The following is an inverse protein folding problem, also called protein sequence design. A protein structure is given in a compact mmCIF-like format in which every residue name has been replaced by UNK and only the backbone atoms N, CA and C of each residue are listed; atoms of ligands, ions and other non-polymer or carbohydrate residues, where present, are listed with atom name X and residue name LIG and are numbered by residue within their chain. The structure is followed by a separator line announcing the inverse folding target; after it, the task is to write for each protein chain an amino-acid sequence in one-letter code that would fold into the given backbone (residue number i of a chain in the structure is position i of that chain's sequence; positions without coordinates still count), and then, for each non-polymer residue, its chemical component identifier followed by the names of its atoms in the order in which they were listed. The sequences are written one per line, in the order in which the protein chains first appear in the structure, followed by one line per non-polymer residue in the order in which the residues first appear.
data_IF_548949416142
#
_entry.id   IF_548949416142
#
_cell.length_a   1.000
_cell.length_b   1.000
_cell.length_c   1.000
_cell.angle_alpha   90.00
_cell.angle_beta   90.00
_cell.angle_gamma   90.00
#
_symmetry.space_group_name_H-M   'P 1'
#
loop_
_entity.id
_entity.type
_entity.pdbx_description
1 polymer ?
#
# COMPACT_ATOMS: atom_id res chain seq x y z
N UNK A 1 -23.62 -1.47 -65.28
CA UNK A 1 -24.20 -0.63 -64.19
C UNK A 1 -24.91 -1.27 -63.33
N UNK A 2 -24.65 -3.28 -62.63
CA UNK A 2 -25.16 -3.93 -61.39
C UNK A 2 -23.72 -3.30 -60.33
N UNK A 3 -22.82 -3.20 -60.77
CA UNK A 3 -21.59 -2.58 -59.63
C UNK A 3 -21.83 -1.55 -59.17
N UNK A 4 -22.22 -0.68 -59.78
CA UNK A 4 -22.06 0.66 -58.88
C UNK A 4 -23.49 0.88 -58.10
N UNK A 5 -24.45 -0.26 -58.57
CA UNK A 5 -25.64 -0.36 -57.47
C UNK A 5 -24.84 -0.64 -56.22
N UNK A 6 -24.21 -1.77 -56.43
CA UNK A 6 -23.69 -2.40 -55.25
C UNK A 6 -22.90 -1.66 -54.25
N UNK A 7 -21.82 -0.95 -54.78
CA UNK A 7 -21.23 -0.15 -54.04
C UNK A 7 -22.09 1.13 -53.50
N UNK A 8 -22.67 1.50 -54.03
CA UNK A 8 -24.16 2.30 -53.58
C UNK A 8 -24.15 2.03 -52.15
N UNK A 9 -24.88 0.87 -52.05
CA UNK A 9 -26.11 0.33 -50.72
C UNK A 9 -24.92 -0.09 -49.96
N UNK A 10 -23.78 -0.33 -49.98
CA UNK A 10 -22.28 -0.29 -48.83
C UNK A 10 -21.93 0.78 -48.65
N UNK A 11 -21.82 1.64 -49.28
CA UNK A 11 -21.98 3.23 -49.15
C UNK A 11 -23.22 3.55 -47.88
N UNK A 12 -23.94 3.66 -48.39
CA UNK A 12 -25.31 3.73 -47.92
C UNK A 12 -25.45 2.91 -46.19
N UNK A 13 -25.24 1.45 -46.10
CA UNK A 13 -25.18 0.77 -45.09
C UNK A 13 -24.11 1.36 -44.35
N UNK A 14 -22.46 1.82 -44.56
CA UNK A 14 -22.02 2.45 -44.08
C UNK A 14 -22.32 3.38 -43.23
N UNK A 15 -22.63 4.12 -43.90
CA UNK A 15 -23.17 5.90 -43.51
C UNK A 15 -24.45 5.48 -42.25
N UNK A 16 -25.44 4.46 -42.37
CA UNK A 16 -26.24 4.22 -41.38
C UNK A 16 -25.90 3.86 -40.38
N UNK A 17 -24.55 2.41 -40.68
CA UNK A 17 -23.51 1.75 -39.46
C UNK A 17 -23.26 2.91 -38.56
N UNK A 18 -22.49 3.74 -38.87
CA UNK A 18 -21.93 5.28 -38.47
C UNK A 18 -22.78 6.15 -37.79
N UNK A 19 -23.78 6.42 -38.48
CA UNK A 19 -24.72 7.35 -37.52
C UNK A 19 -25.39 6.50 -36.30
N UNK A 20 -25.80 5.13 -36.58
CA UNK A 20 -26.18 4.37 -35.08
C UNK A 20 -25.24 4.17 -33.87
N UNK A 21 -24.13 4.21 -34.41
CA UNK A 21 -22.41 4.63 -33.66
C UNK A 21 -22.90 5.81 -32.73
N UNK A 22 -22.80 6.99 -33.86
CA UNK A 22 -22.96 8.20 -33.13
C UNK A 22 -24.31 8.46 -31.80
N UNK A 23 -25.21 7.95 -32.46
CA UNK A 23 -26.48 7.91 -31.61
C UNK A 23 -26.73 7.04 -30.40
N UNK A 24 -25.74 5.92 -30.26
CA UNK A 24 -25.38 5.15 -29.32
C UNK A 24 -24.47 6.17 -28.47
N UNK A 25 -23.65 6.61 -29.23
CA UNK A 25 -22.65 7.35 -28.10
C UNK A 25 -23.01 8.61 -27.41
N UNK A 26 -24.42 9.48 -28.10
CA UNK A 26 -25.01 10.51 -27.80
C UNK A 26 -25.78 10.26 -26.60
N UNK A 27 -26.37 9.08 -26.83
CA UNK A 27 -27.14 8.46 -25.89
C UNK A 27 -26.80 8.00 -24.65
N UNK A 28 -25.52 7.65 -24.24
CA UNK A 28 -24.96 7.52 -22.90
C UNK A 28 -25.21 8.90 -21.96
N UNK A 29 -26.40 8.32 -20.92
CA UNK A 29 -26.46 9.61 -20.02
C UNK A 29 -25.51 9.38 -19.28
N UNK A 30 -24.61 10.66 -18.79
CA UNK A 30 -23.80 11.09 -17.71
C UNK A 30 -24.40 10.14 -16.16
N UNK A 31 -23.41 9.61 -15.74
CA UNK A 31 -23.14 9.01 -14.80
C UNK A 31 -24.06 9.96 -13.24
N UNK A 32 -24.94 9.77 -12.57
CA UNK A 32 -25.85 10.93 -11.87
C UNK A 32 -24.61 11.07 -10.42
N UNK A 33 -23.94 10.93 -10.28
CA UNK A 33 -22.71 11.17 -9.42
C UNK A 33 -21.15 11.48 -10.13
N UNK A 34 -20.67 12.48 -10.50
CA UNK A 34 -19.14 12.82 -11.06
C UNK A 34 -18.34 12.92 -10.03
N UNK A 35 -17.79 12.20 -9.66
CA UNK A 35 -16.15 12.08 -8.81
C UNK A 35 -15.46 13.36 -9.42
N UNK A 36 -15.33 14.16 -8.76
CA UNK A 36 -14.01 15.56 -9.08
C UNK A 36 -12.66 15.67 -8.39
N UNK A 37 -12.91 14.63 -7.73
CA UNK A 37 -11.14 14.00 -6.50
C UNK A 37 -10.77 12.57 -6.76
N UNK A 38 -10.07 12.13 -6.94
CA UNK A 38 -9.62 10.80 -6.86
C UNK A 38 -9.30 10.11 -5.16
N UNK A 39 -8.94 8.93 -5.26
CA UNK A 39 -8.61 8.42 -4.26
C UNK A 39 -7.79 9.11 -3.47
N UNK A 40 -6.64 9.27 -3.84
CA UNK A 40 -5.42 9.57 -3.58
C UNK A 40 -5.51 11.19 -2.98
N UNK A 41 -6.06 11.93 -3.64
CA UNK A 41 -6.78 13.19 -3.08
C UNK A 41 -7.67 13.09 -2.15
N UNK A 42 -8.54 12.46 -1.89
CA UNK A 42 -9.38 12.35 -0.75
C UNK A 42 -8.53 11.90 0.14
N UNK A 43 -7.61 10.95 0.38
CA UNK A 43 -6.84 10.39 1.29
C UNK A 43 -6.10 11.36 2.17
N UNK A 44 -5.96 12.60 1.21
CA UNK A 44 -5.48 13.65 1.99
C UNK A 44 -5.87 14.85 2.59
N UNK A 45 -7.28 14.45 2.53
CA UNK A 45 -8.34 14.63 3.35
C UNK A 45 -8.37 14.17 5.02
N UNK A 46 -8.22 12.95 5.24
CA UNK A 46 -8.20 12.20 5.97
C UNK A 46 -7.34 12.35 6.69
N UNK A 47 -7.37 12.77 8.09
CA UNK A 47 -7.08 13.93 8.85
C UNK A 47 -7.01 15.10 8.79
N UNK A 48 -7.66 15.90 7.90
CA UNK A 48 -7.77 17.49 8.00
C UNK A 48 -8.63 17.98 9.09
N UNK A 49 -8.18 18.25 10.05
CA UNK A 49 -8.72 18.79 11.38
C UNK A 49 -9.65 20.42 11.35
N UNK A 50 -9.48 20.82 10.03
CA UNK A 50 -10.10 21.98 9.53
C UNK A 50 -11.73 21.85 9.38
N UNK A 51 -12.00 20.36 9.06
CA UNK A 51 -12.64 20.25 8.83
C UNK A 51 -13.74 19.72 9.68
N UNK A 52 -13.19 19.62 10.98
CA UNK A 52 -14.13 19.21 11.89
C UNK A 52 -14.48 20.29 12.46
N UNK A 53 -15.67 20.03 13.48
CA UNK A 53 -16.45 20.87 13.71
C UNK A 53 -16.68 20.39 15.59
N UNK A 54 -16.16 21.17 16.49
CA UNK A 54 -16.70 21.21 17.65
C UNK A 54 -17.95 21.11 18.25
N UNK A 55 -18.54 20.24 19.27
CA UNK A 55 -19.66 20.63 19.80
C UNK A 55 -19.49 21.96 20.50
N UNK A 56 -18.46 22.02 20.69
CA UNK A 56 -18.82 24.03 21.08
C UNK A 56 -19.22 24.91 20.57
N UNK A 57 -18.39 24.91 19.28
CA UNK A 57 -18.72 25.47 18.15
C UNK A 57 -19.98 25.70 17.64
N UNK A 58 -20.77 24.84 17.56
CA UNK A 58 -22.03 24.67 17.11
C UNK A 58 -22.86 26.04 17.13
N UNK A 59 -22.79 26.43 18.33
CA UNK A 59 -24.18 27.75 18.35
C UNK A 59 -23.06 29.02 18.02
N UNK A 60 -22.32 28.88 17.58
CA UNK A 60 -21.44 30.32 16.59
C UNK A 60 -21.30 29.97 15.18
N UNK A 61 -21.66 29.17 14.65
CA UNK A 61 -21.39 28.97 13.36
C UNK A 61 -22.46 29.28 12.15
N UNK A 62 -23.67 29.12 12.65
CA UNK A 62 -25.00 29.20 11.83
C UNK A 62 -24.76 27.84 10.71
N UNK A 63 -24.55 26.89 11.53
CA UNK A 63 -24.35 25.62 10.28
C UNK A 63 -25.73 25.07 10.58
N UNK A 64 -26.24 24.33 9.10
CA UNK A 64 -26.88 23.54 9.05
C UNK A 64 -26.47 21.86 9.33
N UNK A 65 -27.09 22.06 10.35
CA UNK A 65 -27.02 20.30 10.86
C UNK A 65 -27.66 19.13 10.01
N UNK A 66 -26.64 17.86 9.50
CA UNK A 66 -27.48 16.87 9.26
C UNK A 66 -27.23 15.63 9.92
N UNK A 67 -28.06 15.43 10.73
CA UNK A 67 -28.25 13.53 11.12
C UNK A 67 -28.18 12.52 10.28
N UNK A 68 -26.90 11.93 10.48
CA UNK A 68 -26.26 10.91 9.63
C UNK A 68 -27.29 9.40 9.82
N UNK A 69 -27.64 9.15 11.26
CA UNK A 69 -28.24 8.12 12.29
C UNK A 69 -29.63 7.87 11.62
N UNK A 70 -30.07 6.52 11.67
CA UNK A 70 -31.24 6.41 11.56
C UNK A 70 -32.69 7.28 12.08
N UNK A 71 -33.80 6.48 11.35
CA UNK A 71 -34.88 7.84 11.80
C UNK A 71 -35.39 6.90 13.25
N UNK A 72 -34.72 6.10 13.83
CA UNK A 72 -35.31 5.38 14.90
C UNK A 72 -34.14 5.98 15.96
N UNK A 73 -32.83 6.18 15.79
CA UNK A 73 -32.00 7.03 16.56
C UNK A 73 -31.81 8.27 16.94
N UNK A 74 -32.08 9.43 15.90
CA UNK A 74 -33.13 10.55 15.52
C UNK A 74 -34.23 11.20 16.10
N UNK A 75 -35.35 10.09 16.39
CA UNK A 75 -36.54 10.20 16.83
C UNK A 75 -36.18 10.35 18.65
N UNK A 76 -35.08 9.35 19.19
CA UNK A 76 -34.78 9.26 20.80
C UNK A 76 -34.41 10.64 20.86
N UNK A 77 -33.72 11.41 20.04
CA UNK A 77 -33.28 12.33 20.09
C UNK A 77 -32.36 13.20 19.28
N UNK A 78 -31.69 14.28 19.02
CA UNK A 78 -31.15 14.79 18.09
C UNK A 78 -30.50 16.12 18.57
N UNK A 79 -29.97 16.76 17.65
CA UNK A 79 -29.29 18.26 17.80
C UNK A 79 -30.29 18.94 17.72
N UNK A 80 -30.97 19.81 18.26
CA UNK A 80 -31.73 21.45 17.98
C UNK A 80 -31.49 21.80 16.60
N UNK A 81 -32.64 21.66 15.44
CA UNK A 81 -32.33 22.10 14.20
C UNK A 81 -31.73 21.17 12.88
N UNK A 82 -31.41 20.31 13.23
CA UNK A 82 -30.76 19.45 12.72
C UNK A 82 -32.07 18.71 11.62
N UNK A 83 -31.30 18.46 10.56
CA UNK A 83 -31.73 17.76 9.09
C UNK A 83 -31.97 16.05 9.56
N UNK A 84 -32.85 14.90 9.75
CA UNK A 84 -32.12 13.62 9.51
C UNK A 84 -32.08 13.20 8.07
N UNK A 85 -30.70 12.72 7.76
CA UNK A 85 -30.66 12.14 6.17
C UNK A 85 -29.70 10.72 6.64
N UNK A 86 -30.49 9.98 6.80
CA UNK A 86 -29.89 8.36 6.97
C UNK A 86 -28.22 8.63 6.12
N UNK A 87 -27.20 7.94 6.49
CA UNK A 87 -25.87 7.59 5.38
C UNK A 87 -25.83 6.90 4.12
N UNK A 88 -27.32 5.78 4.40
CA UNK A 88 -27.27 5.77 3.20
C UNK A 88 -28.39 6.51 2.18
N UNK A 89 -28.55 6.92 3.03
CA UNK A 89 -29.97 7.92 1.98
C UNK A 89 -29.67 9.34 1.32
N UNK A 90 -28.00 9.39 1.93
CA UNK A 90 -27.07 10.90 1.82
C UNK A 90 -27.19 10.68 -0.06
N UNK A 91 -26.65 9.38 -0.68
CA UNK A 91 -26.31 9.38 -1.83
C UNK A 91 -27.53 9.55 -2.92
N UNK A 92 -28.53 9.38 -2.35
CA UNK A 92 -29.78 9.15 -3.29
C UNK A 92 -30.26 10.76 -3.72
N UNK A 93 -31.13 11.02 -5.01
CA UNK A 93 -31.11 11.78 -5.61
C UNK A 93 -31.75 13.31 -5.14
N UNK A 94 -32.49 12.82 -4.28
CA UNK A 94 -33.51 13.50 -3.32
C UNK A 94 -32.51 14.81 -2.12
N UNK A 95 -31.29 13.73 -1.93
CA UNK A 95 -30.41 14.19 -0.62
C UNK A 95 -29.34 15.08 -1.38
N UNK A 96 -28.70 14.51 -2.41
CA UNK A 96 -27.99 15.42 -3.55
C UNK A 96 -28.69 16.43 -4.15
N UNK A 97 -29.75 16.97 -4.11
CA UNK A 97 -30.58 18.12 -4.78
C UNK A 97 -30.40 18.84 -3.76
N UNK A 98 -30.64 18.46 -2.60
CA UNK A 98 -30.37 19.45 -0.81
C UNK A 98 -29.31 19.80 -1.24
N UNK A 99 -28.71 18.83 -0.29
CA UNK A 99 -26.92 18.99 -0.17
C UNK A 99 -26.93 20.25 -1.54
N UNK A 100 -26.75 20.13 -2.73
CA UNK A 100 -26.41 20.71 -3.78
C UNK A 100 -26.92 22.18 -3.84
N UNK A 101 -28.44 22.40 -3.48
CA UNK A 101 -29.23 23.70 -2.71
C UNK A 101 -28.56 24.48 -1.50
N UNK A 102 -28.16 23.80 -0.35
CA UNK A 102 -27.82 24.29 0.75
C UNK A 102 -26.28 24.79 0.52
N UNK A 103 -25.64 24.31 -0.85
CA UNK A 103 -24.13 24.55 -0.98
C UNK A 103 -24.51 25.90 -1.61
N UNK A 104 -25.51 26.40 -2.83
CA UNK A 104 -25.32 27.12 -3.64
C UNK A 104 -26.17 28.44 -3.00
N UNK A 105 -26.62 28.35 -1.68
CA UNK A 105 -27.23 29.31 -0.83
C UNK A 105 -25.77 29.28 -0.05
N UNK A 106 -24.79 29.13 0.18
CA UNK A 106 -23.33 29.33 1.16
C UNK A 106 -23.32 29.02 2.45
N UNK A 107 -24.60 28.04 2.76
CA UNK A 107 -24.49 27.63 4.18
C UNK A 107 -23.57 26.31 4.55
N UNK A 108 -22.74 26.65 5.62
CA UNK A 108 -21.95 25.68 5.86
C UNK A 108 -22.89 24.43 6.28
N UNK A 109 -22.27 22.88 6.48
CA UNK A 109 -23.10 22.06 6.36
C UNK A 109 -22.14 20.92 6.93
N UNK A 110 -22.80 20.22 8.84
CA UNK A 110 -21.90 19.57 9.40
C UNK A 110 -22.92 18.45 9.80
N UNK A 111 -22.31 17.18 8.92
CA UNK A 111 -22.81 16.02 9.26
C UNK A 111 -22.28 15.73 10.74
N UNK A 112 -23.15 15.09 11.01
CA UNK A 112 -22.64 14.11 12.76
C UNK A 112 -23.88 12.72 12.73
N UNK A 113 -23.25 11.67 13.24
CA UNK A 113 -23.67 10.71 13.56
C UNK A 113 -23.73 10.56 14.83
N UNK A 114 -23.53 9.12 15.89
CA UNK A 114 -23.25 9.03 16.89
C UNK A 114 -22.23 9.25 17.29
N UNK A 115 -21.38 8.41 16.51
CA UNK A 115 -19.91 9.17 16.82
C UNK A 115 -19.00 9.90 15.48
N UNK A 116 -17.83 10.18 15.52
CA UNK A 116 -16.88 11.04 14.66
C UNK A 116 -17.06 9.87 13.16
N UNK A 117 -17.17 8.61 13.36
CA UNK A 117 -16.57 7.06 12.08
C UNK A 117 -18.00 7.48 11.41
N UNK A 118 -18.77 7.64 12.13
CA UNK A 118 -20.43 7.37 11.20
C UNK A 118 -20.47 8.83 10.38
N UNK A 119 -20.24 9.62 10.87
CA UNK A 119 -19.94 11.02 9.90
C UNK A 119 -18.64 11.62 8.54
N UNK A 120 -17.48 10.62 9.54
CA UNK A 120 -16.32 10.66 8.25
C UNK A 120 -16.44 10.28 7.11
N UNK A 121 -16.88 8.98 7.47
CA UNK A 121 -17.12 7.94 6.07
C UNK A 121 -17.80 8.73 4.78
N UNK A 122 -19.55 9.23 4.90
CA UNK A 122 -19.85 9.96 3.82
C UNK A 122 -19.35 10.89 3.66
N UNK A 123 -18.72 11.61 4.48
CA UNK A 123 -18.00 13.08 4.18
C UNK A 123 -17.17 12.90 3.33
N UNK A 124 -16.04 11.94 3.33
CA UNK A 124 -15.00 11.62 2.46
C UNK A 124 -16.02 11.38 1.36
N UNK A 125 -16.90 10.87 0.69
CA UNK A 125 -17.49 10.86 -0.24
C UNK A 125 -18.05 11.62 -0.78
N UNK A 126 -18.74 12.47 -0.02
CA UNK A 126 -18.61 13.74 -0.63
C UNK A 126 -18.34 14.88 -1.22
N UNK A 127 -17.21 14.94 -0.55
CA UNK A 127 -16.25 15.49 -0.58
C UNK A 127 -15.12 15.10 -1.58
N UNK A 128 -15.47 14.06 -2.25
CA UNK A 128 -14.95 13.55 -3.87
C UNK A 128 -15.64 13.84 -5.01
N UNK A 129 -17.28 14.78 -4.54
CA UNK A 129 -18.75 14.82 -5.36
C UNK A 129 -18.41 16.64 -4.99
N UNK A 130 -17.22 16.93 -4.77
CA UNK A 130 -17.45 18.47 -4.73
C UNK A 130 -18.74 18.93 -3.74
N UNK A 131 -18.72 18.61 -2.84
CA UNK A 131 -19.12 19.05 -1.65
C UNK A 131 -17.89 19.95 -0.86
N UNK A 132 -17.36 20.71 -0.75
CA UNK A 132 -16.05 21.65 -0.24
C UNK A 132 -16.59 22.25 1.24
N UNK A 133 -18.14 23.11 1.33
CA UNK A 133 -18.91 23.04 2.66
C UNK A 133 -19.40 22.34 3.27
N UNK A 134 -19.24 21.46 3.03
CA UNK A 134 -19.39 20.34 4.55
C UNK A 134 -18.28 19.72 5.33
N UNK A 135 -18.70 19.91 6.21
CA UNK A 135 -18.09 19.37 7.91
C UNK A 135 -18.09 18.28 8.22
N UNK A 136 -17.73 17.82 9.50
CA UNK A 136 -18.29 16.66 10.45
C UNK A 136 -18.47 17.19 11.72
N UNK A 137 -18.74 16.52 12.75
CA UNK A 137 -18.82 17.11 14.07
C UNK A 137 -17.88 15.55 14.88
N UNK A 138 -16.99 16.27 15.07
CA UNK A 138 -15.81 15.31 16.09
C UNK A 138 -15.64 14.71 17.22
N UNK A 139 -16.93 15.05 17.96
CA UNK A 139 -17.68 14.39 19.30
C UNK A 139 -18.72 13.40 19.02
N UNK A 140 -19.41 13.33 18.21
CA UNK A 140 -20.54 13.37 17.23
C UNK A 140 -21.39 13.35 18.22
N UNK A 141 -23.10 12.36 18.76
CA UNK A 141 -23.95 12.84 19.02
C UNK A 141 -23.84 12.10 20.56
N UNK A 142 -23.24 11.11 20.58
CA UNK A 142 -22.80 10.83 22.29
C UNK A 142 -21.72 11.91 22.78
N UNK A 143 -21.17 12.79 22.21
CA UNK A 143 -20.25 14.00 22.70
C UNK A 143 -21.20 14.96 22.98
N UNK A 144 -22.19 15.56 22.39
CA UNK A 144 -22.86 16.30 22.27
C UNK A 144 -23.76 15.93 23.66
N UNK A 145 -24.28 14.50 23.42
CA UNK A 145 -25.15 14.50 24.71
C UNK A 145 -24.14 14.59 26.45
N UNK A 146 -23.14 14.24 26.58
CA UNK A 146 -22.08 14.46 27.31
C UNK A 146 -22.11 16.06 27.97
N UNK A 147 -21.73 16.60 26.39
CA UNK A 147 -21.37 18.05 26.50
C UNK A 147 -23.02 18.93 27.11
N UNK A 148 -24.23 18.27 26.91
CA UNK A 148 -25.57 18.77 27.30
C UNK A 148 -25.40 18.59 28.80
N UNK A 149 -24.64 17.29 29.78
CA UNK A 149 -25.02 16.82 31.03
C UNK A 149 -23.78 17.43 31.32
N UNK A 150 -22.51 17.46 30.74
CA UNK A 150 -21.53 18.32 31.94
C UNK A 150 -20.89 19.43 30.64
N UNK A 151 -21.18 20.39 30.84
CA UNK A 151 -20.86 21.81 29.88
C UNK A 151 -19.28 22.13 30.01
N UNK A 152 -18.97 20.98 30.91
CA UNK A 152 -17.38 21.35 30.57
C UNK A 152 -16.46 20.20 30.17
N UNK A 153 -16.62 19.95 28.86
CA UNK A 153 -15.99 19.00 28.75
C UNK A 153 -14.92 19.29 27.79
N UNK A 154 -14.17 20.05 28.68
CA UNK A 154 -12.70 20.50 28.34
C UNK A 154 -11.77 19.53 28.33
N UNK A 155 -11.81 17.70 28.76
CA UNK A 155 -11.11 17.09 29.16
C UNK A 155 -11.98 15.70 28.12
N UNK A 156 -12.76 15.63 27.64
CA UNK A 156 -13.27 14.25 26.83
C UNK A 156 -12.59 14.27 25.39
N UNK A 157 -11.92 13.27 25.18
CA UNK A 157 -11.04 12.47 24.53
C UNK A 157 -9.80 13.81 23.90
N UNK A 158 -9.06 14.39 24.08
CA UNK A 158 -7.95 14.24 23.44
C UNK A 158 -7.41 13.10 23.04
N UNK A 159 -6.78 13.30 21.69
CA UNK A 159 -7.09 12.37 21.17
C UNK A 159 -5.51 11.12 21.68
N UNK A 160 -6.06 10.17 22.33
CA UNK A 160 -4.89 9.82 22.94
C UNK A 160 -3.48 9.72 22.07
N UNK A 161 -2.75 10.26 22.52
CA UNK A 161 -1.11 10.19 21.56
C UNK A 161 -0.52 8.92 21.58
N UNK A 162 -0.99 8.12 20.43
CA UNK A 162 -0.23 7.21 20.87
C UNK A 162 0.80 6.61 21.52
N UNK A 163 0.87 5.86 22.59
CA UNK A 163 1.86 6.03 23.83
C UNK A 163 2.88 4.76 23.06
N UNK A 164 2.87 4.64 21.70
CA UNK A 164 4.46 4.17 20.77
C UNK A 164 4.05 5.01 19.42
N UNK A 165 5.02 5.48 19.09
CA UNK A 165 5.89 6.31 17.99
C UNK A 165 5.81 4.65 16.52
N UNK A 166 4.37 4.65 16.19
CA UNK A 166 4.80 3.22 15.55
C UNK A 166 5.40 3.21 14.08
N UNK A 167 5.22 5.08 13.90
CA UNK A 167 6.69 5.10 12.66
C UNK A 167 8.35 5.18 12.86
N UNK A 168 8.97 5.56 14.00
CA UNK A 168 9.52 5.23 14.95
C UNK A 168 9.94 3.86 14.95
N UNK A 169 9.17 2.93 15.40
CA UNK A 169 9.18 1.69 15.50
C UNK A 169 9.30 0.96 14.18
N UNK A 170 8.81 1.40 13.32
CA UNK A 170 8.95 0.04 11.92
C UNK A 170 10.19 0.87 11.18
N UNK A 171 11.12 2.09 11.66
CA UNK A 171 12.06 2.21 11.25
C UNK A 171 13.21 1.31 11.71
N UNK A 172 12.99 1.78 13.32
CA UNK A 172 14.02 1.06 13.76
C UNK A 172 14.35 -0.31 13.63
N UNK A 173 13.03 -1.35 13.39
CA UNK A 173 12.76 -2.76 13.62
C UNK A 173 13.44 -3.20 11.28
N UNK A 174 13.18 -1.71 10.82
CA UNK A 174 13.93 -2.08 9.39
C UNK A 174 15.08 -1.76 9.37
N UNK A 175 15.94 -0.47 9.95
CA UNK A 175 17.17 -0.93 10.54
C UNK A 175 18.24 -1.89 11.50
N UNK A 176 17.11 -2.19 12.35
CA UNK A 176 17.73 -3.64 12.91
C UNK A 176 17.74 -4.70 12.32
N UNK A 177 16.91 -5.58 11.48
CA UNK A 177 16.71 -6.29 10.26
C UNK A 177 17.60 -6.15 9.10
N UNK A 178 17.94 -4.73 8.67
CA UNK A 178 19.24 -4.52 7.33
C UNK A 178 20.55 -4.80 8.06
N UNK A 179 21.24 -4.74 9.71
CA UNK A 179 22.10 -4.56 10.32
C UNK A 179 22.31 -6.22 10.82
N UNK A 180 21.47 -6.87 10.95
CA UNK A 180 21.21 -8.43 10.97
C UNK A 180 22.01 -9.45 9.66
N UNK A 181 21.30 -8.50 8.69
CA UNK A 181 21.69 -9.05 7.11
C UNK A 181 22.57 -9.19 6.78
N UNK A 182 23.56 -7.67 6.77
CA UNK A 182 24.73 -7.12 6.55
C UNK A 182 25.67 -8.29 7.65
N UNK A 183 25.45 -8.43 8.99
CA UNK A 183 26.58 -9.51 9.72
C UNK A 183 26.37 -10.85 9.55
N UNK A 184 25.10 -11.49 9.18
CA UNK A 184 24.68 -12.78 8.16
C UNK A 184 25.60 -12.69 7.39
N UNK A 185 25.68 -11.81 6.21
CA UNK A 185 26.65 -12.27 5.14
C UNK A 185 27.99 -11.89 5.10
N UNK A 186 28.39 -10.59 6.01
CA UNK A 186 29.96 -10.85 6.36
C UNK A 186 30.63 -11.91 7.07
N UNK A 187 29.99 -12.45 7.98
CA UNK A 187 29.96 -14.20 8.38
C UNK A 187 30.39 -15.21 7.20
N UNK A 188 29.16 -14.86 6.68
CA UNK A 188 29.03 -15.88 5.56
C UNK A 188 30.47 -15.80 4.48
N UNK A 189 30.54 -14.66 4.25
CA UNK A 189 31.96 -14.47 3.29
C UNK A 189 33.63 -14.76 3.93
N UNK A 190 33.32 -14.61 4.99
CA UNK A 190 34.33 -14.64 5.85
C UNK A 190 34.99 -16.11 6.17
N UNK A 191 33.74 -17.20 5.96
CA UNK A 191 33.90 -18.18 6.22
C UNK A 191 33.86 -18.84 4.45
N UNK A 192 33.32 -18.25 4.13
CA UNK A 192 34.10 -18.93 2.27
C UNK A 192 35.20 -18.50 1.55
N UNK A 193 35.91 -16.75 2.25
CA UNK A 193 37.26 -17.16 2.26
C UNK A 193 37.90 -18.39 2.55
N UNK A 194 37.43 -18.44 4.05
CA UNK A 194 38.52 -19.80 4.76
C UNK A 194 38.66 -21.07 4.15
N UNK A 195 37.13 -20.97 3.14
CA UNK A 195 37.32 -22.59 2.52
C UNK A 195 37.88 -22.76 1.33
N UNK A 196 37.63 -21.45 0.67
CA UNK A 196 38.66 -21.11 -0.71
C UNK A 196 39.92 -21.49 -0.22
N UNK A 197 40.39 -21.32 0.59
CA UNK A 197 42.13 -20.94 1.02
C UNK A 197 42.26 -23.03 1.33
N UNK A 198 41.44 -23.43 2.04
CA UNK A 198 41.79 -24.48 2.23
C UNK A 198 41.42 -25.74 1.37
N UNK A 199 40.76 -25.16 0.51
CA UNK A 199 40.34 -25.72 -1.07
C UNK A 199 41.73 -25.75 -2.00
N UNK A 200 42.50 -24.96 -2.20
CA UNK A 200 43.55 -24.49 -2.59
C UNK A 200 44.53 -24.97 -2.04
N UNK A 201 44.89 -25.05 -0.95
CA UNK A 201 45.69 -26.22 -0.04
C UNK A 201 45.83 -27.09 -0.21
N UNK A 202 44.24 -27.72 0.05
CA UNK A 202 44.50 -29.50 -0.62
C UNK A 202 44.66 -29.58 -1.83
N UNK A 203 44.43 -28.61 -3.06
CA UNK A 203 44.59 -28.73 -4.39
C UNK A 203 46.26 -28.92 -4.51
N UNK A 204 46.94 -28.30 -3.53
CA UNK A 204 48.44 -27.86 -3.83
C UNK A 204 48.86 -29.20 -3.06
N UNK A 205 48.70 -29.87 -1.93
CA UNK A 205 48.63 -30.90 -1.46
C UNK A 205 48.72 -32.48 -2.43
N UNK A 206 47.76 -32.31 -2.87
CA UNK A 206 47.34 -33.48 -4.19
C UNK A 206 48.16 -33.42 -5.43
N UNK A 207 48.69 -32.43 -5.69
CA UNK A 207 49.41 -31.98 -6.71
C UNK A 207 50.93 -32.41 -6.52
N UNK A 208 51.33 -32.10 -5.26
CA UNK A 208 52.52 -32.87 -4.20
C UNK A 208 52.73 -34.42 -4.83
N UNK A 209 51.74 -34.86 -4.06
CA UNK A 209 51.59 -36.02 -3.96
C UNK A 209 51.89 -37.16 -5.26
N UNK A 210 51.22 -36.41 -6.02
CA UNK A 210 50.74 -37.07 -7.59
C UNK A 210 51.87 -37.11 -8.23
N UNK A 211 53.08 -35.65 -7.54
CA UNK A 211 54.35 -35.37 -8.33
C UNK A 211 55.24 -36.66 -7.67
N UNK A 212 55.13 -36.78 -6.11
CA UNK A 212 56.11 -37.84 -5.85
C UNK A 212 55.67 -39.10 -6.46
N UNK A 213 54.38 -39.74 -6.65
CA UNK A 213 54.07 -40.67 -7.40
C UNK A 213 54.73 -41.15 -8.68
N UNK A 214 54.66 -39.82 -9.63
CA UNK A 214 55.08 -40.19 -11.20
C UNK A 214 56.75 -40.21 -10.36
N UNK A 215 57.41 -39.54 -9.80
CA UNK A 215 58.87 -39.31 -9.64
C UNK A 215 59.62 -41.25 -9.20
N UNK A 216 58.44 -41.67 -8.52
CA UNK A 216 58.61 -43.25 -7.66
C UNK A 216 59.05 -44.24 -9.28
N UNK A 217 58.83 -44.61 -10.30
CA UNK A 217 58.85 -45.52 -11.22
C UNK A 217 60.39 -44.73 -11.65
N UNK A 218 60.90 -43.43 -11.96
CA UNK A 218 62.24 -43.16 -12.04
C UNK A 218 62.99 -43.96 -11.14
N UNK A 219 62.85 -43.46 -10.01
CA UNK A 219 63.93 -44.07 -8.91
C UNK A 219 64.26 -45.54 -8.79
N UNK A 220 62.80 -46.31 -8.98
CA UNK A 220 63.20 -47.92 -9.29
C UNK A 220 63.79 -48.19 -10.34
N UNK A 221 63.85 -47.66 -11.65
CA UNK A 221 64.51 -47.61 -13.17
C UNK A 221 66.02 -47.66 -12.65
N UNK A 222 66.19 -46.51 -11.83
CA UNK A 222 67.66 -45.89 -11.41
C UNK A 222 68.59 -46.74 -10.60
N UNK A 223 67.57 -47.41 -9.13
CA UNK A 223 67.90 -48.73 -8.83
C UNK A 223 68.74 -50.38 -9.01
N UNK A 224 67.58 -50.72 -10.04
CA UNK A 224 68.09 -51.66 -11.15
C UNK A 224 68.77 -51.72 -11.81
N UNK A 225 69.43 -50.45 -13.09
CA UNK A 225 70.47 -50.12 -13.42
C UNK A 225 71.87 -50.49 -12.50
N UNK A 226 71.50 -49.90 -11.22
CA UNK A 226 72.95 -49.89 -10.44
C UNK A 226 73.24 -51.36 -9.82
N UNK A 227 72.02 -52.37 -9.62
CA UNK A 227 72.06 -53.23 -8.73
C UNK A 227 73.01 -54.46 -10.17
N UNK A 228 72.72 -54.09 -11.62
CA UNK A 228 72.91 -54.97 -12.39
C UNK A 228 74.49 -54.97 -13.11
N UNK A 229 75.17 -53.32 -12.32
CA UNK A 229 76.29 -52.97 -12.64
C UNK A 229 77.00 -53.77 -11.17
N UNK A 230 76.54 -53.60 -10.24
CA UNK A 230 77.29 -54.31 -8.66
C UNK A 230 77.00 -55.85 -8.40
N UNK A 231 76.68 -56.37 -9.44
CA UNK A 231 76.67 -58.03 -10.00
C UNK A 231 77.55 -58.22 -10.89
N UNK A 232 77.37 -57.64 -11.88
CA UNK A 232 78.74 -57.63 -12.34
C UNK A 232 79.93 -57.86 -12.16
N UNK A 233 80.23 -56.70 -10.82
CA UNK A 233 81.53 -56.59 -10.15
C UNK A 233 81.53 -57.77 -9.08
N UNK A 234 80.37 -58.05 -8.40
CA UNK A 234 80.46 -59.14 -7.25
C UNK A 234 80.93 -60.72 -8.49
N UNK A 235 80.71 -60.96 -8.98
CA UNK A 235 81.15 -61.57 -10.32
C UNK A 235 82.88 -62.25 -10.49
N UNK A 236 83.66 -61.07 -10.04
CA UNK A 236 84.85 -61.12 -10.35
C UNK A 236 85.73 -61.50 -8.10
N UNK A 237 85.34 -61.44 -7.13
CA UNK A 237 85.89 -61.43 -5.84
C UNK A 237 85.83 -62.40 -5.01
N UNK A 238 84.63 -63.08 -5.34
CA UNK A 238 84.04 -64.15 -4.09
C UNK A 238 84.34 -65.00 -4.54
N UNK A 239 84.81 -66.46 -3.93
CA UNK A 239 85.96 -66.62 -2.36
C UNK A 239 86.48 -67.47 -2.98
N UNK A 240 87.91 -67.24 -2.57
CA UNK A 240 88.46 -68.26 -2.47
C UNK A 240 88.32 -69.08 -0.83
#
# INVERSE_FOLDING_TARGET
MKELKRTQRLLIAGIVFFALIVVGLLSFKKPFLEYKMNAKEALSLVGNTEKMVSVKDLNIGGFQLIDVRNQFEYAKGHIDDATNIYAPDLFKPFSIKYLKQLKKEGKKIVLYGKDIQEASDPWIILSQLDFNNLYYLKEGYDGYQLFQANKSLANWRQPEEPALDFAKFFVDAQKAMEASYAKARAKRDKELGIARVKHAEAIQSAAQENAAERAAPAAVKAKVKVVKIRKKKKKRIGGC
#
